data_IF_744111118880
#
_entry.id   IF_744111118880
#
_cell.length_a   1.000
_cell.length_b   1.000
_cell.length_c   1.000
_cell.angle_alpha   90.00
_cell.angle_beta   90.00
_cell.angle_gamma   90.00
#
_symmetry.space_group_name_H-M   'P 1'
#
loop_
_entity.id
_entity.type
_entity.pdbx_description
1 polymer ?
#
# COMPACT_ATOMS: atom_id res chain seq x y z
N UNK A 1 0.28 10.50 -12.74
CA UNK A 1 0.18 9.08 -11.55
C UNK A 1 -1.08 8.38 -12.92
N UNK A 2 -0.56 7.33 -12.86
CA UNK A 2 -2.23 6.11 -13.48
C UNK A 2 -2.67 5.19 -12.29
N UNK A 3 -3.91 4.66 -12.42
CA UNK A 3 -4.46 3.48 -12.01
C UNK A 3 -3.94 2.40 -12.00
N UNK A 4 -2.81 2.08 -12.91
CA UNK A 4 -2.06 0.40 -13.30
C UNK A 4 -1.27 0.69 -11.78
N UNK A 5 -0.67 1.36 -11.82
CA UNK A 5 0.42 1.67 -10.22
C UNK A 5 -0.16 0.66 -9.20
N UNK A 6 -1.62 1.23 -9.22
CA UNK A 6 -2.53 1.17 -7.85
C UNK A 6 -2.42 -0.85 -8.40
N UNK A 7 -2.67 -1.66 -9.50
CA UNK A 7 -2.99 -2.80 -9.89
C UNK A 7 -1.41 -3.35 -9.24
N UNK A 8 -0.50 -2.22 -10.30
CA UNK A 8 0.60 -3.28 -10.36
C UNK A 8 1.40 -4.10 -8.52
N UNK A 9 1.22 -2.74 -7.50
CA UNK A 9 1.22 -2.89 -6.19
C UNK A 9 0.31 -3.68 -6.10
N UNK A 10 -0.78 -3.77 -6.12
CA UNK A 10 -1.50 -4.73 -5.58
C UNK A 10 -1.20 -6.08 -6.05
N UNK A 11 -0.97 -6.67 -7.13
CA UNK A 11 -0.35 -7.77 -7.58
C UNK A 11 0.97 -8.02 -6.63
N UNK A 12 1.75 -7.09 -6.43
CA UNK A 12 3.15 -7.87 -5.89
C UNK A 12 2.85 -7.74 -4.21
N UNK A 13 2.03 -6.89 -3.56
CA UNK A 13 1.52 -7.22 -2.05
C UNK A 13 0.77 -8.76 -2.07
N UNK A 14 -0.18 -9.17 -3.21
CA UNK A 14 -0.76 -10.33 -3.07
C UNK A 14 0.56 -11.60 -3.22
N UNK A 15 1.52 -11.54 -4.24
CA UNK A 15 2.37 -11.94 -4.28
C UNK A 15 3.11 -12.37 -3.28
N UNK A 16 3.53 -11.34 -2.77
CA UNK A 16 3.72 -11.44 -1.19
C UNK A 16 3.68 -12.45 0.29
N UNK A 17 2.32 -11.84 0.15
CA UNK A 17 1.26 -12.73 0.60
C UNK A 17 1.19 -14.33 0.47
N UNK A 18 1.00 -14.25 -0.54
CA UNK A 18 0.86 -16.07 -1.15
C UNK A 18 2.00 -16.59 -1.01
N UNK A 19 3.73 -16.11 -0.88
CA UNK A 19 4.56 -16.12 -0.71
C UNK A 19 5.11 -16.64 0.78
N UNK A 20 4.76 -15.69 1.53
CA UNK A 20 4.29 -16.12 3.34
C UNK A 20 3.49 -16.77 3.74
N UNK A 21 2.10 -17.09 2.78
CA UNK A 21 1.55 -18.37 3.45
C UNK A 21 2.09 -19.73 3.17
N UNK A 22 3.11 -19.94 2.30
CA UNK A 22 3.49 -20.98 1.76
C UNK A 22 4.83 -21.34 2.51
N UNK A 23 5.29 -20.28 3.18
CA UNK A 23 7.05 -19.92 3.80
C UNK A 23 6.63 -20.11 5.05
N UNK A 24 5.72 -19.87 6.13
CA UNK A 24 5.22 -19.62 7.18
C UNK A 24 5.86 -20.95 7.73
N UNK A 25 6.12 -21.66 8.66
CA UNK A 25 6.64 -22.77 9.59
C UNK A 25 5.23 -23.46 10.52
N UNK A 26 5.63 -24.88 10.16
CA UNK A 26 4.69 -25.53 10.75
C UNK A 26 4.68 -25.61 12.23
N UNK A 27 3.79 -24.87 13.04
CA UNK A 27 3.51 -24.66 14.41
C UNK A 27 2.74 -24.34 14.73
N UNK A 28 2.51 -24.55 16.60
CA UNK A 28 0.96 -23.90 17.04
C UNK A 28 0.79 -22.26 16.82
N UNK A 29 1.50 -21.87 16.48
CA UNK A 29 1.67 -20.35 16.32
C UNK A 29 1.20 -19.94 14.70
N UNK A 30 1.22 -21.07 13.23
CA UNK A 30 1.24 -20.69 12.26
C UNK A 30 0.05 -20.17 11.73
N UNK A 31 -0.89 -20.64 12.22
CA UNK A 31 -2.46 -19.81 11.45
C UNK A 31 -2.19 -18.38 12.14
N UNK A 32 -1.76 -17.84 13.83
CA UNK A 32 -2.03 -16.57 14.03
C UNK A 32 -0.81 -15.50 13.17
N UNK A 33 0.25 -16.08 12.45
CA UNK A 33 1.36 -15.53 12.05
C UNK A 33 0.98 -15.23 10.98
N UNK A 34 0.50 -16.38 10.23
CA UNK A 34 -0.44 -16.19 8.48
C UNK A 34 -1.24 -15.20 8.37
N UNK A 35 -2.44 -14.96 9.27
CA UNK A 35 -3.46 -14.09 8.95
C UNK A 35 -2.67 -12.81 9.67
N UNK A 36 -2.06 -12.34 10.64
CA UNK A 36 -1.43 -11.51 10.60
C UNK A 36 -0.94 -10.81 9.97
N UNK A 37 0.34 -11.68 9.50
CA UNK A 37 1.01 -11.22 7.89
C UNK A 37 -0.23 -10.43 6.91
N UNK A 38 -0.63 -11.63 6.21
CA UNK A 38 -1.69 -11.35 5.33
C UNK A 38 -2.80 -9.71 5.88
N UNK A 39 -2.75 -9.56 7.18
CA UNK A 39 -4.06 -8.53 7.02
C UNK A 39 -3.09 -7.20 7.48
N UNK A 40 -1.78 -7.26 7.67
CA UNK A 40 -0.50 -6.48 8.02
C UNK A 40 -0.57 -5.60 6.42
N UNK A 41 -0.25 -6.62 5.71
CA UNK A 41 0.19 -6.37 4.26
C UNK A 41 -1.30 -5.68 3.57
N UNK A 42 -2.50 -6.22 3.69
CA UNK A 42 -3.65 -5.76 3.23
C UNK A 42 -4.10 -4.25 3.73
N UNK A 43 -3.78 -4.03 4.97
CA UNK A 43 -4.14 -2.86 5.96
C UNK A 43 -2.84 -1.65 5.01
N UNK A 44 -1.62 -2.00 5.27
CA UNK A 44 -0.76 -1.25 4.66
C UNK A 44 -0.70 -0.93 3.26
N UNK A 45 -1.16 -1.95 1.74
CA UNK A 45 -1.68 -1.38 0.76
C UNK A 45 -2.78 -0.27 0.75
N UNK A 46 -3.85 -0.77 1.29
CA UNK A 46 -5.12 -0.14 1.39
C UNK A 46 -5.00 1.57 1.85
N UNK A 47 -4.03 1.34 3.18
CA UNK A 47 -3.70 3.13 2.91
C UNK A 47 -2.88 3.53 2.07
N UNK A 48 -1.70 2.87 1.81
CA UNK A 48 -0.88 3.48 0.50
C UNK A 48 -2.35 4.14 -0.76
N UNK A 49 -2.90 2.98 -1.00
CA UNK A 49 -3.81 3.18 -2.49
C UNK A 49 -4.97 3.93 -2.17
N UNK A 50 -5.41 4.34 -1.18
CA UNK A 50 -6.41 5.62 -0.68
C UNK A 50 -5.74 6.81 -0.58
N UNK A 51 -4.42 6.87 -0.21
CA UNK A 51 -3.75 8.52 -0.44
C UNK A 51 -3.13 8.79 -1.45
N UNK A 52 -3.20 7.96 -2.52
CA UNK A 52 -2.69 7.60 -4.14
C UNK A 52 -3.81 7.87 -4.74
N UNK A 53 -4.90 7.36 -4.55
CA UNK A 53 -6.08 8.02 -5.40
C UNK A 53 -6.88 9.42 -4.74
N UNK A 54 -6.42 9.60 -3.79
CA UNK A 54 -7.03 10.99 -3.38
C UNK A 54 -6.30 12.17 -4.40
N UNK A 55 -4.71 11.91 -4.52
CA UNK A 55 -4.07 12.39 -5.28
C UNK A 55 -4.17 12.38 -6.78
N UNK A 56 -4.58 11.24 -7.64
CA UNK A 56 -4.79 10.82 -8.99
C UNK A 56 -5.34 12.15 -9.87
N UNK A 57 -5.96 12.69 -9.55
CA UNK A 57 -7.47 13.53 -10.34
C UNK A 57 -7.62 14.74 -9.23
N UNK A 58 -6.47 15.51 -8.77
CA UNK A 58 -6.93 16.84 -7.76
C UNK A 58 -7.79 17.65 -8.11
N UNK A 59 -8.67 17.66 -7.55
CA UNK A 59 -10.35 19.37 -7.80
C UNK A 59 -9.47 20.27 -7.73
N UNK A 60 -8.30 20.16 -5.99
CA UNK A 60 -7.89 21.73 -5.67
C UNK A 60 -6.65 21.62 -6.06
N UNK A 61 -6.32 22.44 -6.00
CA UNK A 61 -4.08 22.84 -6.72
C UNK A 61 -4.07 23.35 -5.25
N UNK A 62 -2.43 23.24 -5.14
CA UNK A 62 -1.87 24.04 -3.57
C UNK A 62 -1.66 25.48 -4.15
N UNK A 63 -2.34 26.14 -3.42
CA UNK A 63 -2.10 27.71 -2.84
C UNK A 63 -1.39 28.07 -2.04
N UNK A 64 -0.18 28.78 -2.47
CA UNK A 64 0.58 29.39 -1.27
C UNK A 64 1.14 31.28 -1.80
N UNK A 65 1.36 32.08 -0.49
CA UNK A 65 1.72 33.22 -0.75
C UNK A 65 3.24 34.06 -0.47
N UNK A 66 3.89 32.94 0.16
CA UNK A 66 4.85 32.94 1.10
C UNK A 66 6.48 32.30 0.71
N UNK A 67 6.02 32.66 -1.13
CA UNK A 67 7.33 31.65 -1.91
C UNK A 67 8.18 32.41 -1.84
N UNK A 68 9.60 31.91 -1.02
CA UNK A 68 11.21 32.67 -0.96
C UNK A 68 11.34 33.35 -2.10
N UNK A 69 12.31 34.34 -2.18
CA UNK A 69 12.19 35.08 -3.82
C UNK A 69 13.42 34.00 -4.29
N UNK A 70 14.23 33.36 -3.80
CA UNK A 70 15.54 32.46 -4.72
C UNK A 70 14.89 30.90 -4.85
N UNK A 71 13.99 30.78 -4.50
CA UNK A 71 13.18 29.45 -5.30
C UNK A 71 11.76 29.06 -5.26
#
# INVERSE_FOLDING_TARGET
>A
MSFFHIVIVAAVVAALGAVAWFVMPKGKNQTLLRTAVLLTLTCCYLMWAITYLAQLHPLIKPRRSDLRAEY
#
